data_IF_092224971358
#
_entry.id   IF_092224971358
#
_cell.length_a   1.000
_cell.length_b   1.000
_cell.length_c   1.000
_cell.angle_alpha   90.00
_cell.angle_beta   90.00
_cell.angle_gamma   90.00
#
_symmetry.space_group_name_H-M   'P 1'
#
loop_
_entity.id
_entity.type
_entity.pdbx_description
1 polymer ?
#
# COMPACT_ATOMS: atom_id res chain seq x y z
N UNK A 1 -48.92 -42.07 -40.18
CA UNK A 1 -48.29 -41.31 -39.36
C UNK A 1 -48.66 -41.21 -37.79
N UNK A 2 -47.63 -41.24 -36.81
CA UNK A 2 -48.44 -41.74 -35.94
C UNK A 2 -48.24 -40.10 -35.03
N UNK A 3 -49.76 -39.91 -34.14
CA UNK A 3 -50.32 -38.53 -33.60
C UNK A 3 -49.38 -38.28 -32.40
N UNK A 4 -47.89 -39.00 -32.15
CA UNK A 4 -47.04 -38.21 -31.24
C UNK A 4 -46.21 -37.04 -31.99
N UNK A 5 -45.82 -37.56 -33.11
CA UNK A 5 -45.06 -36.99 -33.69
C UNK A 5 -45.54 -35.63 -34.45
N UNK A 6 -46.55 -35.85 -34.67
CA UNK A 6 -47.48 -34.28 -35.06
C UNK A 6 -47.42 -32.86 -33.97
N UNK A 7 -47.74 -33.79 -32.61
CA UNK A 7 -47.29 -32.87 -31.74
C UNK A 7 -46.21 -32.20 -31.02
N UNK A 8 -45.84 -33.48 -30.90
CA UNK A 8 -43.99 -33.19 -30.34
C UNK A 8 -43.06 -33.27 -31.08
N UNK A 9 -43.01 -33.19 -32.49
CA UNK A 9 -41.95 -33.40 -33.71
C UNK A 9 -41.20 -32.18 -33.84
N UNK A 10 -41.76 -31.19 -33.30
CA UNK A 10 -41.20 -29.57 -33.92
C UNK A 10 -41.20 -28.59 -32.67
N UNK A 11 -42.33 -28.93 -31.99
CA UNK A 11 -42.61 -27.93 -30.55
C UNK A 11 -41.42 -28.01 -29.72
N UNK A 12 -41.26 -29.71 -29.22
CA UNK A 12 -40.17 -29.75 -27.94
C UNK A 12 -39.26 -29.71 -27.68
N UNK A 13 -38.50 -29.26 -29.33
CA UNK A 13 -36.97 -29.13 -29.21
C UNK A 13 -37.07 -27.25 -28.47
N UNK A 14 -37.48 -26.71 -29.36
CA UNK A 14 -37.47 -25.34 -28.39
C UNK A 14 -37.33 -25.06 -27.24
N UNK A 15 -38.13 -25.69 -26.18
CA UNK A 15 -38.00 -25.36 -24.40
C UNK A 15 -36.27 -25.99 -24.17
N UNK A 16 -35.95 -26.83 -25.25
CA UNK A 16 -34.47 -27.88 -24.84
C UNK A 16 -33.48 -26.80 -25.33
N UNK A 17 -33.88 -26.35 -26.91
CA UNK A 17 -32.49 -25.06 -27.30
C UNK A 17 -32.77 -23.96 -26.35
N UNK A 18 -33.81 -23.12 -25.67
CA UNK A 18 -34.01 -22.47 -25.62
C UNK A 18 -33.32 -22.53 -23.82
N UNK A 19 -33.57 -23.13 -23.01
CA UNK A 19 -32.96 -23.79 -21.90
C UNK A 19 -31.74 -23.96 -21.90
N UNK A 20 -30.80 -24.25 -23.34
CA UNK A 20 -29.67 -24.56 -23.72
C UNK A 20 -28.89 -23.33 -23.43
N UNK A 21 -29.33 -22.59 -24.03
CA UNK A 21 -28.50 -21.03 -24.32
C UNK A 21 -28.43 -20.60 -23.62
N UNK A 22 -30.29 -20.24 -22.48
CA UNK A 22 -30.31 -19.59 -21.57
C UNK A 22 -29.15 -20.30 -20.63
N UNK A 23 -28.53 -21.54 -20.30
CA UNK A 23 -27.84 -22.19 -19.73
C UNK A 23 -26.07 -22.04 -19.78
N UNK A 24 -25.69 -21.66 -21.48
CA UNK A 24 -24.73 -21.26 -21.77
C UNK A 24 -24.29 -19.61 -21.61
N UNK A 25 -25.84 -18.61 -21.75
CA UNK A 25 -25.30 -17.71 -21.25
C UNK A 25 -24.52 -17.69 -20.07
N UNK A 26 -25.28 -17.90 -18.86
CA UNK A 26 -24.80 -18.02 -17.78
C UNK A 26 -23.50 -18.54 -17.41
N UNK A 27 -23.38 -20.06 -17.73
CA UNK A 27 -21.70 -20.23 -18.00
C UNK A 27 -20.61 -19.59 -18.02
N UNK A 28 -20.92 -18.44 -19.31
CA UNK A 28 -20.07 -17.22 -19.85
C UNK A 28 -19.77 -16.31 -18.97
N UNK A 29 -21.60 -16.01 -18.24
CA UNK A 29 -21.37 -14.62 -17.65
C UNK A 29 -20.38 -15.17 -15.97
N UNK A 30 -20.53 -16.20 -15.39
CA UNK A 30 -20.17 -17.24 -14.33
C UNK A 30 -18.48 -17.05 -14.49
N UNK A 31 -18.25 -17.38 -15.44
CA UNK A 31 -16.73 -17.57 -16.19
C UNK A 31 -15.51 -16.16 -16.65
N UNK A 32 -16.53 -15.15 -16.81
CA UNK A 32 -15.96 -13.88 -16.57
C UNK A 32 -16.06 -13.40 -15.27
N UNK A 33 -16.87 -13.56 -14.70
CA UNK A 33 -17.01 -13.06 -13.20
C UNK A 33 -15.75 -14.03 -12.26
N UNK A 34 -15.31 -14.96 -12.46
CA UNK A 34 -13.96 -15.62 -11.73
C UNK A 34 -13.44 -14.81 -12.15
N UNK A 35 -12.61 -14.67 -14.13
CA UNK A 35 -11.53 -14.26 -14.13
C UNK A 35 -11.51 -12.77 -13.23
N UNK A 36 -12.68 -11.85 -13.54
CA UNK A 36 -12.67 -10.57 -13.01
C UNK A 36 -12.81 -10.34 -11.73
N UNK A 37 -12.81 -11.94 -10.49
CA UNK A 37 -12.28 -12.13 -9.47
C UNK A 37 -11.17 -12.13 -8.86
N UNK A 38 -10.46 -13.09 -10.13
CA UNK A 38 -8.81 -13.50 -9.68
C UNK A 38 -8.05 -12.21 -10.41
N UNK A 39 -8.33 -11.17 -11.85
CA UNK A 39 -7.70 -9.73 -11.82
C UNK A 39 -8.27 -9.18 -10.32
N UNK A 40 -9.69 -9.01 -10.09
CA UNK A 40 -9.57 -7.93 -9.39
C UNK A 40 -8.70 -7.98 -7.42
N UNK A 41 -8.28 -9.61 -7.44
CA UNK A 41 -7.45 -10.12 -6.95
C UNK A 41 -5.87 -10.07 -6.81
N UNK A 42 -5.26 -9.92 -7.74
CA UNK A 42 -3.64 -9.66 -8.12
C UNK A 42 -3.54 -8.27 -8.51
N UNK A 43 -4.49 -7.21 -8.38
CA UNK A 43 -4.18 -6.26 -8.72
C UNK A 43 -3.60 -5.39 -6.86
N UNK A 44 -4.85 -5.36 -6.17
CA UNK A 44 -4.23 -5.10 -4.98
C UNK A 44 -2.74 -5.89 -4.09
N UNK A 45 -2.33 -6.73 -4.71
CA UNK A 45 -0.94 -7.88 -4.11
C UNK A 45 -0.31 -6.80 -4.95
N UNK A 46 -0.03 -6.55 -6.42
CA UNK A 46 0.75 -5.62 -6.75
C UNK A 46 1.47 -4.42 -6.75
N UNK A 47 0.22 -3.67 -5.99
CA UNK A 47 -0.21 -2.45 -5.51
C UNK A 47 0.73 -2.59 -4.19
N UNK A 48 0.52 -3.80 -3.46
CA UNK A 48 1.00 -3.80 -1.45
C UNK A 48 2.52 -4.06 -1.99
N UNK A 49 3.01 -5.31 -3.38
CA UNK A 49 4.32 -5.23 -3.49
C UNK A 49 5.09 -3.65 -3.92
N UNK A 50 4.49 -2.70 -4.80
CA UNK A 50 5.08 -1.79 -4.88
C UNK A 50 4.98 -0.81 -3.42
N UNK A 51 4.25 -0.64 -2.90
CA UNK A 51 4.72 -0.23 -1.81
C UNK A 51 5.88 -0.49 -0.70
N UNK A 52 5.72 -1.67 -0.87
CA UNK A 52 6.99 -2.15 0.20
C UNK A 52 8.17 -1.71 -0.32
N UNK A 53 8.59 -1.94 -1.72
CA UNK A 53 9.38 -1.55 -2.29
C UNK A 53 10.08 -0.12 -2.44
N UNK A 54 8.74 1.19 -2.49
CA UNK A 54 8.92 2.30 -2.51
C UNK A 54 9.39 2.66 -0.78
N UNK A 55 8.97 2.23 0.43
CA UNK A 55 8.85 2.13 1.69
C UNK A 55 10.62 1.91 1.84
N UNK A 56 10.93 0.42 1.45
CA UNK A 56 12.19 -0.26 2.02
C UNK A 56 13.51 1.36 1.12
N UNK A 57 12.87 1.56 0.14
CA UNK A 57 13.94 2.28 -0.83
C UNK A 57 14.00 4.06 -0.02
N UNK A 58 12.30 4.24 0.36
CA UNK A 58 12.99 5.31 1.74
C UNK A 58 13.70 5.24 2.76
N UNK A 59 13.55 4.05 2.94
CA UNK A 59 14.41 4.04 4.30
C UNK A 59 15.34 3.71 3.90
N UNK A 60 15.92 3.13 3.03
CA UNK A 60 17.33 3.20 2.66
C UNK A 60 18.32 4.62 2.38
N UNK A 61 17.56 5.46 1.59
CA UNK A 61 17.93 6.75 1.66
C UNK A 61 18.38 7.75 2.46
N UNK A 62 16.67 7.51 3.84
CA UNK A 62 16.96 8.04 4.99
C UNK A 62 17.60 7.87 5.51
N UNK A 63 18.42 6.17 5.67
CA UNK A 63 19.41 5.93 6.22
C UNK A 63 21.00 6.59 5.98
N UNK A 64 21.01 6.33 4.52
CA UNK A 64 22.35 6.94 4.01
C UNK A 64 22.46 8.51 4.23
N UNK A 65 21.53 9.10 3.57
CA UNK A 65 21.62 10.72 4.18
C UNK A 65 21.96 11.11 5.77
N UNK A 66 21.40 10.10 6.57
CA UNK A 66 21.52 10.78 8.28
C UNK A 66 23.30 10.01 8.33
N UNK A 67 23.28 8.97 8.11
CA UNK A 67 24.78 8.35 8.35
C UNK A 67 25.87 9.47 7.39
N UNK A 68 25.83 9.99 6.12
CA UNK A 68 26.53 10.94 6.03
C UNK A 68 26.30 12.13 6.33
N UNK A 69 25.14 12.82 7.09
CA UNK A 69 25.19 13.53 7.97
C UNK A 69 25.98 13.90 8.83
N UNK A 70 25.88 12.86 10.00
CA UNK A 70 26.44 12.18 11.06
C UNK A 70 27.78 12.28 11.02
N UNK A 71 28.60 11.67 9.65
CA UNK A 71 29.36 11.57 9.64
C UNK A 71 30.20 13.32 9.57
N UNK A 72 29.60 14.64 9.09
CA UNK A 72 29.86 15.18 8.76
C UNK A 72 29.99 16.39 10.52
N UNK A 73 29.16 15.84 11.21
CA UNK A 73 28.70 16.67 12.45
C UNK A 73 30.01 16.54 13.06
N UNK A 74 30.81 17.95 13.10
CA UNK A 74 32.08 18.31 13.94
C UNK A 74 31.94 17.67 14.84
N UNK A 75 32.64 16.96 16.40
CA UNK A 75 32.68 16.60 17.46
C UNK A 75 32.84 18.25 18.47
N UNK A 76 32.04 19.12 19.36
CA UNK A 76 32.27 19.61 19.77
C UNK A 76 32.46 19.93 20.92
N UNK A 77 33.39 19.68 21.82
CA UNK A 77 33.52 20.12 23.35
C UNK A 77 33.05 21.16 23.76
N UNK A 78 32.17 20.96 25.21
CA UNK A 78 31.41 22.29 25.17
C UNK A 78 32.01 22.06 26.88
N UNK A 79 31.72 23.65 27.34
CA UNK A 79 32.24 23.85 28.83
C UNK A 79 31.25 24.79 29.37
N UNK A 80 31.30 23.97 30.75
CA UNK A 80 30.18 25.34 31.84
C UNK A 80 30.81 26.61 31.12
N UNK A 81 29.73 27.48 31.24
CA UNK A 81 29.43 29.13 31.23
C UNK A 81 29.84 29.47 29.56
N UNK A 82 29.90 28.41 28.48
CA UNK A 82 29.70 28.74 27.57
C UNK A 82 28.76 28.97 26.84
N UNK A 83 28.49 30.37 26.18
CA UNK A 83 27.22 30.26 25.13
C UNK A 83 26.82 29.92 24.19
N UNK A 84 26.20 28.88 23.81
CA UNK A 84 26.07 28.36 22.76
C UNK A 84 24.06 28.23 22.31
N UNK A 85 24.34 28.06 21.02
CA UNK A 85 22.88 27.92 20.35
C UNK A 85 22.52 26.68 20.60
N UNK A 86 20.76 26.37 20.21
CA UNK A 86 20.02 25.45 20.46
C UNK A 86 19.19 25.43 19.66
N UNK A 87 18.72 24.40 18.85
CA UNK A 87 18.09 24.55 17.50
C UNK A 87 17.14 23.29 18.36
N UNK A 88 15.97 23.84 18.49
CA UNK A 88 14.92 23.05 19.20
C UNK A 88 13.77 21.99 18.13
N UNK A 89 12.81 21.47 18.33
CA UNK A 89 12.15 20.41 17.69
C UNK A 89 11.23 21.41 16.74
N UNK A 90 11.13 22.84 17.59
CA UNK A 90 10.03 23.86 16.34
C UNK A 90 10.96 24.68 15.78
N UNK A 91 12.27 24.44 15.13
CA UNK A 91 12.99 25.26 14.15
C UNK A 91 13.88 26.41 14.78
N UNK A 92 13.19 26.59 15.56
CA UNK A 92 13.73 27.99 16.33
C UNK A 92 15.07 27.87 17.39
N UNK A 93 15.83 28.89 17.05
CA UNK A 93 17.14 29.12 17.47
C UNK A 93 17.18 29.98 18.80
N UNK A 94 17.34 29.30 19.92
CA UNK A 94 17.79 29.70 20.99
C UNK A 94 19.21 29.90 21.89
N UNK A 95 19.74 31.17 22.16
CA UNK A 95 21.28 30.99 23.11
C UNK A 95 20.56 30.68 24.23
N UNK A 96 21.31 29.80 25.03
CA UNK A 96 21.82 29.41 25.73
C UNK A 96 23.09 29.34 26.81
N UNK A 97 23.36 29.64 27.93
CA UNK A 97 24.55 29.54 28.55
C UNK A 97 24.66 28.12 29.20
N UNK A 98 25.53 27.21 28.94
CA UNK A 98 25.86 25.84 29.72
C UNK A 98 25.90 25.88 31.21
N UNK A 99 25.36 25.10 31.64
CA UNK A 99 25.25 25.37 33.53
C UNK A 99 25.67 23.87 34.02
N UNK A 100 25.84 23.30 34.77
CA UNK A 100 26.54 22.21 35.59
C UNK A 100 25.29 21.60 36.31
N UNK A 101 24.90 20.53 36.01
CA UNK A 101 24.25 19.98 36.69
C UNK A 101 23.41 20.24 37.93
N UNK A 102 24.56 19.86 38.38
CA UNK A 102 24.05 20.32 40.18
C UNK A 102 24.05 21.58 40.71
N UNK A 103 23.35 22.35 39.87
CA UNK A 103 23.14 23.86 39.90
C UNK A 103 21.68 24.65 39.59
N UNK A 104 20.87 23.22 39.35
CA UNK A 104 19.44 23.76 38.90
C UNK A 104 18.93 24.76 38.33
N UNK A 105 19.05 24.70 36.96
CA UNK A 105 17.36 25.10 36.48
C UNK A 105 17.22 24.56 34.97
N UNK A 106 16.73 23.43 35.17
CA UNK A 106 16.09 22.10 33.68
C UNK A 106 15.62 22.82 32.94
N UNK A 107 15.62 23.24 31.62
CA UNK A 107 15.50 23.37 30.51
C UNK A 107 14.84 22.25 29.50
#
# INVERSE_FOLDING_TARGET
>A
MSPYRIIFGKACHLPVEIKHRAYWVVKQCNLAYDQAGKQRKLQPQELEELHLEVYENSQIYKKKVKQFHDQQILRKDFRVGQKVLLLNSRLKLIALELKDENTNNTF
#
